data_IF_530478833152
#
_entry.id   IF_530478833152
#
_cell.length_a   1.000
_cell.length_b   1.000
_cell.length_c   1.000
_cell.angle_alpha   90.00
_cell.angle_beta   90.00
_cell.angle_gamma   90.00
#
_symmetry.space_group_name_H-M   'P 1'
#
loop_
_entity.id
_entity.type
_entity.pdbx_description
1 polymer ?
#
# COMPACT_ATOMS: atom_id res chain seq x y z
N UNK A 1 -25.35 -30.66 7.23
CA UNK A 1 -25.03 -28.89 7.25
C UNK A 1 -24.75 -28.18 8.56
N UNK A 2 -25.54 -29.02 10.05
CA UNK A 2 -24.92 -28.17 11.79
C UNK A 2 -23.50 -28.19 11.73
N UNK A 3 -22.90 -29.49 11.50
CA UNK A 3 -21.81 -30.15 11.98
C UNK A 3 -20.64 -29.00 11.45
N UNK A 4 -20.82 -29.41 9.60
CA UNK A 4 -19.88 -28.60 8.85
C UNK A 4 -19.82 -26.91 8.99
N UNK A 5 -21.34 -26.32 9.76
CA UNK A 5 -21.07 -24.94 9.59
C UNK A 5 -20.42 -24.41 11.25
N UNK A 6 -20.59 -25.54 12.31
CA UNK A 6 -19.96 -25.31 13.69
C UNK A 6 -18.78 -25.67 13.35
N UNK A 7 -17.85 -25.97 12.19
CA UNK A 7 -16.65 -26.30 12.24
C UNK A 7 -16.05 -25.53 11.46
N UNK A 8 -16.75 -24.84 10.58
CA UNK A 8 -16.51 -23.38 9.95
C UNK A 8 -16.24 -21.82 10.97
N UNK A 9 -17.28 -21.89 11.69
CA UNK A 9 -17.63 -20.91 12.79
C UNK A 9 -16.43 -20.93 13.73
N UNK A 10 -15.94 -22.00 14.20
CA UNK A 10 -14.68 -22.35 14.94
C UNK A 10 -13.59 -22.30 14.19
N UNK A 11 -13.17 -22.37 13.38
CA UNK A 11 -12.24 -22.13 12.31
C UNK A 11 -12.03 -20.57 11.96
N UNK A 12 -12.96 -19.93 11.78
CA UNK A 12 -13.43 -18.37 11.74
C UNK A 12 -12.91 -17.67 12.87
N UNK A 13 -13.49 -17.99 13.83
CA UNK A 13 -13.37 -17.95 15.64
C UNK A 13 -11.32 -17.59 15.74
N UNK A 14 -11.43 -18.83 15.57
CA UNK A 14 -9.75 -18.87 15.59
C UNK A 14 -8.80 -18.48 14.81
N UNK A 15 -9.41 -17.90 13.85
CA UNK A 15 -8.00 -17.32 12.56
C UNK A 15 -8.57 -16.02 12.96
N UNK A 16 -9.58 -15.52 13.46
CA UNK A 16 -9.89 -13.89 14.04
C UNK A 16 -8.92 -13.79 15.53
N UNK A 17 -9.09 -14.98 16.36
CA UNK A 17 -7.90 -14.63 17.57
C UNK A 17 -6.47 -14.74 17.25
N UNK A 18 -6.20 -15.67 15.78
CA UNK A 18 -4.84 -15.57 15.33
C UNK A 18 -4.16 -14.56 14.79
N UNK A 19 -5.51 -13.41 14.27
CA UNK A 19 -5.03 -12.05 14.20
C UNK A 19 -4.93 -10.67 14.93
N UNK A 20 -4.26 -11.01 15.88
CA UNK A 20 -4.21 -10.04 17.03
C UNK A 20 -2.22 -9.46 16.20
N UNK A 21 -3.20 -8.67 15.58
CA UNK A 21 -1.94 -7.68 15.10
C UNK A 21 -1.99 -6.17 15.84
N UNK A 22 -0.79 -5.18 15.98
CA UNK A 22 -0.97 -4.04 16.73
C UNK A 22 -2.12 -3.07 15.91
N UNK A 23 -1.95 -3.84 14.17
CA UNK A 23 -3.20 -3.20 13.38
C UNK A 23 -4.39 -3.67 13.57
N UNK A 24 -5.02 -4.24 13.93
CA UNK A 24 -5.70 -5.21 14.80
C UNK A 24 -6.84 -4.47 15.69
N UNK A 25 -5.58 -4.30 16.95
CA UNK A 25 -6.41 -3.78 18.19
C UNK A 25 -6.40 -1.94 17.56
N UNK A 26 -5.91 -1.25 16.44
CA UNK A 26 -5.95 0.31 16.74
C UNK A 26 -7.41 0.08 15.49
N UNK A 27 -8.26 -0.75 14.78
CA UNK A 27 -9.05 -0.86 13.99
C UNK A 27 -10.30 -0.85 14.92
N UNK A 28 -10.05 -1.73 15.92
CA UNK A 28 -10.91 -2.32 17.15
C UNK A 28 -10.97 -0.47 17.78
N UNK A 29 -10.31 -0.06 18.20
CA UNK A 29 -10.63 0.90 18.99
C UNK A 29 -11.04 2.26 18.23
N UNK A 30 -10.60 2.37 16.91
CA UNK A 30 -11.76 2.75 15.84
C UNK A 30 -13.34 2.37 15.75
N UNK A 31 -13.32 1.24 15.33
CA UNK A 31 -14.43 0.91 15.22
C UNK A 31 -15.33 1.18 17.04
N UNK A 32 -15.02 1.30 17.95
CA UNK A 32 -15.54 2.30 18.97
C UNK A 32 -15.59 3.54 19.58
N UNK A 33 -15.22 4.05 18.64
CA UNK A 33 -14.88 5.87 18.46
C UNK A 33 -15.91 6.43 18.70
N UNK A 34 -17.16 5.89 18.81
CA UNK A 34 -18.39 6.76 18.70
C UNK A 34 -18.41 7.07 19.95
N UNK A 35 -18.34 5.68 21.34
CA UNK A 35 -18.30 5.47 22.36
C UNK A 35 -17.41 6.07 23.33
N UNK A 36 -16.55 6.21 22.91
CA UNK A 36 -15.05 6.55 23.44
C UNK A 36 -15.48 8.26 23.18
N UNK A 37 -16.05 9.05 22.45
CA UNK A 37 -16.18 10.43 21.72
C UNK A 37 -17.49 10.85 22.88
N UNK A 38 -18.58 10.26 23.03
CA UNK A 38 -19.81 10.73 23.51
C UNK A 38 -20.08 10.02 25.03
N UNK A 39 -19.60 8.60 25.40
CA UNK A 39 -19.40 8.33 26.69
C UNK A 39 -18.87 8.78 27.83
N UNK A 40 -17.37 9.81 27.28
CA UNK A 40 -16.51 9.94 28.12
C UNK A 40 -16.55 12.13 27.99
N UNK A 41 -15.76 12.52 29.11
CA UNK A 41 -15.34 13.38 28.95
C UNK A 41 -14.87 13.88 28.43
N UNK A 42 -15.02 15.37 27.24
CA UNK A 42 -14.55 15.92 26.30
C UNK A 42 -12.76 15.74 26.33
N UNK A 43 -11.97 16.16 27.46
CA UNK A 43 -10.71 16.29 27.41
C UNK A 43 -9.97 14.67 27.46
N UNK A 44 -10.78 13.87 27.82
CA UNK A 44 -10.29 12.35 27.67
C UNK A 44 -10.43 11.94 26.29
N UNK A 45 -11.75 12.08 26.02
CA UNK A 45 -11.81 11.94 24.35
C UNK A 45 -10.58 12.31 23.36
N UNK A 46 -10.21 13.76 23.60
CA UNK A 46 -9.37 14.38 22.88
C UNK A 46 -8.21 13.48 22.78
N UNK A 47 -7.63 13.74 24.22
CA UNK A 47 -6.50 13.01 24.60
C UNK A 47 -6.14 11.05 23.64
N UNK A 48 -7.66 10.26 24.05
CA UNK A 48 -7.54 9.31 23.37
C UNK A 48 -7.18 9.03 22.36
N UNK A 49 -8.51 9.70 21.18
CA UNK A 49 -7.66 10.08 19.75
C UNK A 49 -6.75 10.63 19.16
N UNK A 50 -5.81 11.41 19.63
CA UNK A 50 -4.68 11.90 19.62
C UNK A 50 -3.77 11.13 19.78
N UNK A 51 -3.97 9.74 20.40
CA UNK A 51 -2.93 8.32 20.40
C UNK A 51 -3.27 7.75 19.32
N UNK A 52 -4.91 7.66 19.12
CA UNK A 52 -5.09 6.82 17.77
C UNK A 52 -4.50 7.35 16.95
N UNK A 53 -4.25 8.77 16.63
CA UNK A 53 -3.94 9.68 15.07
C UNK A 53 -2.72 9.08 14.98
N UNK A 54 -1.75 8.97 16.19
CA UNK A 54 -0.23 9.36 16.30
C UNK A 54 -0.33 7.37 15.85
N UNK A 55 -0.69 6.36 16.60
CA UNK A 55 -0.92 5.02 15.86
C UNK A 55 -0.97 5.38 14.37
N UNK A 56 -2.04 5.99 13.67
CA UNK A 56 -2.59 5.71 12.49
C UNK A 56 -1.20 6.01 11.39
N UNK A 57 -0.81 7.31 11.79
CA UNK A 57 0.09 8.01 11.38
C UNK A 57 1.36 6.98 11.14
N UNK A 58 1.62 6.24 12.19
CA UNK A 58 3.06 5.48 12.07
C UNK A 58 2.77 3.93 11.29
N UNK A 59 1.54 3.89 11.02
CA UNK A 59 0.57 2.45 10.04
C UNK A 59 0.32 3.52 8.61
N UNK A 60 0.67 4.37 8.29
CA UNK A 60 0.62 5.29 7.04
C UNK A 60 -1.06 4.82 7.05
N UNK A 61 -2.12 4.84 7.88
CA UNK A 61 -3.22 4.67 7.65
C UNK A 61 -4.52 5.56 7.46
N UNK A 62 -4.47 6.47 5.97
CA UNK A 62 -4.84 7.56 5.92
C UNK A 62 -6.37 7.43 5.33
N UNK A 63 -7.00 6.75 5.57
CA UNK A 63 -8.72 6.62 5.25
C UNK A 63 -9.04 6.63 6.99
N UNK A 64 -8.33 5.60 8.02
CA UNK A 64 -8.54 5.78 9.26
C UNK A 64 -8.44 7.10 10.10
N UNK A 65 -7.66 7.52 9.79
CA UNK A 65 -6.54 9.06 9.97
C UNK A 65 -8.31 10.20 9.59
N UNK A 66 -8.75 9.81 8.50
CA UNK A 66 -9.80 10.96 8.23
C UNK A 66 -11.07 10.72 9.12
N UNK A 67 -11.22 9.49 9.56
CA UNK A 67 -12.40 8.96 10.56
C UNK A 67 -11.97 10.13 12.33
N UNK A 68 -10.62 9.80 12.34
CA UNK A 68 -10.26 10.30 13.84
C UNK A 68 -10.16 11.83 13.65
N UNK A 69 -9.75 12.34 12.44
CA UNK A 69 -10.00 14.41 12.46
C UNK A 69 -11.44 14.58 12.25
N UNK A 70 -12.19 13.62 11.61
CA UNK A 70 -13.88 14.35 11.78
C UNK A 70 -14.66 14.55 12.99
N UNK A 71 -13.77 13.39 14.28
CA UNK A 71 -14.26 13.60 15.49
C UNK A 71 -13.37 14.73 16.11
N UNK A 72 -11.98 14.80 16.08
CA UNK A 72 -11.38 15.59 16.83
C UNK A 72 -11.80 17.14 16.03
N UNK A 73 -12.08 17.46 14.96
CA UNK A 73 -12.69 18.51 14.68
C UNK A 73 -14.15 18.93 15.37
N UNK A 74 -15.23 18.16 15.09
CA UNK A 74 -16.12 18.15 16.27
C UNK A 74 -16.17 18.34 17.59
N UNK A 75 -14.75 17.71 18.31
CA UNK A 75 -15.00 18.00 19.41
C UNK A 75 -14.16 19.14 19.37
N UNK A 76 -13.60 20.25 18.62
CA UNK A 76 -12.62 21.25 18.83
C UNK A 76 -13.85 22.64 18.35
N UNK A 77 -15.13 22.38 18.11
CA UNK A 77 -15.96 23.57 17.43
C UNK A 77 -16.04 24.28 18.04
N UNK A 78 -15.34 24.28 19.02
CA UNK A 78 -15.37 25.99 20.07
C UNK A 78 -13.89 26.82 20.36
N UNK A 79 -12.86 25.81 19.56
CA UNK A 79 -11.58 26.34 19.36
C UNK A 79 -11.39 26.36 18.05
N UNK A 80 -9.57 27.43 18.21
CA UNK A 80 -8.88 27.55 17.40
C UNK A 80 -8.47 26.30 16.71
N UNK A 81 -8.11 25.39 17.25
CA UNK A 81 -7.63 23.68 16.80
C UNK A 81 -9.10 22.96 15.97
N UNK A 82 -10.43 23.73 15.93
CA UNK A 82 -11.13 23.07 14.64
C UNK A 82 -10.94 23.44 13.48
N UNK A 83 -10.67 24.81 13.25
CA UNK A 83 -9.89 25.05 11.56
C UNK A 83 -8.69 24.01 11.15
N UNK A 84 -7.63 23.37 12.46
CA UNK A 84 -6.31 23.13 12.26
C UNK A 84 -6.80 21.79 11.66
N UNK A 85 -7.93 20.77 12.47
CA UNK A 85 -7.98 19.93 12.35
C UNK A 85 -9.30 19.13 10.85
N UNK A 86 -10.32 20.32 10.75
CA UNK A 86 -10.79 20.59 9.05
C UNK A 86 -9.48 20.15 7.84
N UNK A 87 -8.77 21.74 8.03
CA UNK A 87 -7.20 21.05 6.83
C UNK A 87 -6.82 19.77 6.98
N UNK A 88 -6.41 19.19 8.01
CA UNK A 88 -5.62 17.99 8.11
C UNK A 88 -7.09 16.73 7.79
N UNK A 89 -8.22 17.05 8.13
CA UNK A 89 -9.38 16.02 7.49
C UNK A 89 -9.75 16.39 6.18
N UNK A 90 -9.33 17.31 5.29
CA UNK A 90 -9.50 17.51 3.75
C UNK A 90 -8.13 17.33 3.20
N UNK A 91 -7.00 17.24 3.75
CA UNK A 91 -5.71 16.46 3.36
C UNK A 91 -5.96 14.96 3.04
N UNK A 92 -6.44 14.36 4.11
CA UNK A 92 -6.15 12.66 4.27
C UNK A 92 -7.68 12.47 3.14
N UNK A 93 -8.87 13.28 2.98
CA UNK A 93 -9.74 12.36 2.19
C UNK A 93 -8.92 12.60 0.90
N UNK A 94 -8.23 13.85 0.09
CA UNK A 94 -7.38 14.30 -0.86
C UNK A 94 -6.63 12.61 -0.95
N UNK A 95 -5.63 12.59 0.10
CA UNK A 95 -4.39 11.01 0.02
C UNK A 95 -5.65 10.15 -0.53
N UNK A 96 -6.69 9.58 0.19
CA UNK A 96 -7.46 8.60 0.12
C UNK A 96 -7.66 8.19 -1.23
N UNK A 97 -8.19 9.23 -2.00
CA UNK A 97 -8.55 9.60 -3.30
C UNK A 97 -7.29 9.38 -4.07
N UNK A 98 -6.29 10.14 -3.91
CA UNK A 98 -4.74 9.35 -4.32
C UNK A 98 -4.50 8.48 -4.72
N UNK A 99 -4.77 7.66 -3.35
CA UNK A 99 -4.20 5.87 -3.17
C UNK A 99 -5.39 5.11 -3.95
N UNK A 100 -6.46 5.46 -3.66
CA UNK A 100 -7.69 4.61 -4.64
C UNK A 100 -7.79 5.21 -6.38
N UNK A 101 -7.02 5.83 -6.85
CA UNK A 101 -6.33 6.43 -7.98
C UNK A 101 -5.83 5.79 -8.19
N UNK A 102 -4.31 5.91 -7.65
CA UNK A 102 -3.02 4.66 -8.19
C UNK A 102 -2.75 3.25 -8.29
N UNK A 103 -4.47 3.11 -7.13
CA UNK A 103 -4.38 1.44 -7.25
C UNK A 103 -5.15 1.13 -9.07
N UNK A 104 -5.71 1.26 -9.30
CA UNK A 104 -6.82 1.32 -10.25
C UNK A 104 -5.65 1.69 -11.36
N UNK A 105 -4.89 2.71 -10.99
CA UNK A 105 -3.71 3.02 -12.09
C UNK A 105 -3.03 1.88 -12.79
N UNK A 106 -2.34 1.16 -11.77
CA UNK A 106 -1.70 0.11 -11.54
C UNK A 106 -2.45 -0.62 -12.42
N UNK A 107 -3.45 -1.16 -11.98
CA UNK A 107 -4.21 -2.05 -12.65
C UNK A 107 -4.22 -2.36 -13.80
N UNK A 108 -4.69 -0.81 -14.19
CA UNK A 108 -5.02 -0.57 -15.75
C UNK A 108 -3.47 -0.46 -16.74
N UNK A 109 -2.61 -0.26 -15.83
CA UNK A 109 -1.14 -0.39 -16.08
C UNK A 109 -1.05 -1.80 -17.07
N UNK A 110 -1.09 -2.77 -16.00
CA UNK A 110 -0.73 -3.94 -16.21
C UNK A 110 -1.70 -4.68 -17.38
N UNK A 111 -3.20 -4.33 -17.13
CA UNK A 111 -4.12 -4.93 -18.20
C UNK A 111 -3.72 -4.39 -19.62
N UNK A 112 -3.11 -3.29 -19.62
CA UNK A 112 -2.86 -2.50 -21.17
C UNK A 112 -1.47 -2.91 -21.30
N UNK A 113 -0.53 -3.59 -20.40
CA UNK A 113 0.58 -4.72 -20.58
C UNK A 113 0.30 -5.19 -21.22
N UNK A 114 -0.34 -5.84 -20.62
CA UNK A 114 -0.83 -7.71 -21.39
C UNK A 114 -1.53 -7.25 -23.09
N UNK A 115 -1.76 -6.16 -23.45
CA UNK A 115 -2.64 -5.89 -24.92
C UNK A 115 -0.91 -5.55 -25.52
N UNK A 116 -0.43 -4.87 -25.13
CA UNK A 116 0.78 -4.33 -25.51
C UNK A 116 1.89 -5.57 -25.72
N UNK A 117 2.14 -6.41 -25.03
CA UNK A 117 2.65 -8.12 -25.06
C UNK A 117 2.32 -8.73 -26.17
N UNK A 118 1.16 -8.33 -26.87
CA UNK A 118 0.29 -9.30 -27.72
C UNK A 118 0.45 -8.61 -28.66
N UNK A 119 0.48 -7.20 -28.68
CA UNK A 119 -0.17 -6.15 -29.97
C UNK A 119 1.44 -5.68 -30.57
N UNK A 120 2.13 -5.45 -30.09
CA UNK A 120 3.45 -4.77 -30.36
C UNK A 120 3.48 -3.18 -30.42
N UNK A 121 2.38 -2.66 -30.56
CA UNK A 121 1.55 -1.29 -30.61
C UNK A 121 2.36 -0.05 -30.45
N UNK A 122 3.06 0.71 -30.90
CA UNK A 122 3.56 2.12 -30.79
C UNK A 122 2.77 2.96 -29.75
N UNK A 123 1.27 2.87 -30.23
CA UNK A 123 0.19 3.47 -29.56
C UNK A 123 -0.31 2.46 -28.20
N UNK A 124 -0.12 1.30 -28.18
CA UNK A 124 -0.45 0.89 -26.81
C UNK A 124 1.20 1.32 -25.78
N UNK A 125 2.35 1.06 -26.16
CA UNK A 125 3.95 2.01 -25.48
C UNK A 125 3.72 3.20 -25.07
N UNK A 126 2.70 3.86 -26.09
CA UNK A 126 3.04 5.29 -25.11
C UNK A 126 1.78 5.80 -24.18
N UNK A 127 0.76 5.02 -24.32
CA UNK A 127 -0.21 4.80 -23.24
C UNK A 127 0.22 4.47 -22.14
N UNK A 128 1.10 3.47 -21.95
CA UNK A 128 1.74 3.15 -21.20
C UNK A 128 2.47 4.34 -20.05
N UNK A 129 3.44 4.15 -20.95
CA UNK A 129 4.71 5.36 -20.76
C UNK A 129 3.63 6.64 -20.15
N UNK A 130 2.12 7.31 -20.82
CA UNK A 130 1.35 8.50 -20.20
C UNK A 130 1.28 7.91 -18.77
N UNK A 131 0.37 7.04 -18.73
CA UNK A 131 -0.21 5.94 -17.08
C UNK A 131 1.34 6.09 -16.46
N UNK A 132 2.36 6.10 -16.44
CA UNK A 132 3.57 6.26 -15.74
C UNK A 132 3.85 7.66 -15.38
N UNK A 133 3.75 8.56 -15.56
CA UNK A 133 3.94 9.92 -16.01
C UNK A 133 2.94 10.24 -14.95
N UNK A 134 1.36 9.83 -15.04
CA UNK A 134 0.60 10.14 -14.62
C UNK A 134 0.47 9.85 -12.93
N UNK A 135 0.99 8.48 -12.82
CA UNK A 135 1.62 8.06 -11.51
C UNK A 135 2.70 8.90 -10.35
N UNK A 136 3.65 9.04 -11.77
CA UNK A 136 4.76 9.79 -10.93
C UNK A 136 4.16 11.17 -10.14
N UNK A 137 3.28 11.92 -10.91
CA UNK A 137 2.73 13.21 -10.62
C UNK A 137 2.11 12.83 -9.22
N UNK A 138 1.30 11.63 -9.32
CA UNK A 138 0.55 11.43 -8.27
C UNK A 138 1.25 11.56 -6.89
N UNK A 139 2.03 10.41 -7.37
CA UNK A 139 3.03 10.30 -6.26
C UNK A 139 4.14 11.56 -5.61
N UNK A 140 4.49 12.55 -6.55
CA UNK A 140 5.28 14.03 -6.38
C UNK A 140 4.26 14.93 -5.48
N UNK A 141 2.98 14.67 -6.02
CA UNK A 141 2.38 15.80 -5.29
C UNK A 141 1.28 15.35 -3.65
N UNK A 142 1.29 14.06 -3.58
CA UNK A 142 1.27 13.50 -2.32
C UNK A 142 2.15 13.01 -1.37
N UNK A 143 3.15 12.67 -1.92
CA UNK A 143 4.52 12.50 -1.04
C UNK A 143 4.31 10.97 -0.10
N UNK A 144 2.97 9.97 -0.36
CA UNK A 144 2.90 8.78 0.12
C UNK A 144 3.83 7.92 0.15
N UNK A 145 4.15 7.11 1.43
CA UNK A 145 5.17 5.84 0.92
C UNK A 145 4.51 4.88 0.00
N UNK A 146 2.91 4.57 -0.11
CA UNK A 146 2.50 4.00 -1.05
C UNK A 146 2.52 4.30 -2.33
N UNK A 147 1.96 5.58 -2.77
CA UNK A 147 2.64 6.04 -4.05
C UNK A 147 3.84 6.04 -4.32
N UNK A 148 4.90 6.25 -3.69
CA UNK A 148 6.13 5.64 -4.07
C UNK A 148 6.52 4.41 -4.22
N UNK A 149 5.79 3.55 -3.65
CA UNK A 149 5.65 1.92 -3.64
C UNK A 149 5.39 1.95 -4.89
N UNK A 150 4.17 1.99 -5.60
CA UNK A 150 3.57 1.81 -6.81
C UNK A 150 4.12 2.38 -7.76
N UNK A 151 4.57 3.71 -7.65
CA UNK A 151 5.01 3.99 -8.75
C UNK A 151 6.53 3.80 -8.85
N UNK A 152 6.80 2.90 -7.78
CA UNK A 152 8.41 2.29 -8.66
C UNK A 152 8.49 0.94 -9.19
N UNK A 153 7.03 0.80 -8.66
CA UNK A 153 7.04 -0.84 -9.13
C UNK A 153 6.54 -0.89 -10.66
N UNK A 154 5.85 0.24 -11.03
CA UNK A 154 5.35 0.60 -12.72
C UNK A 154 6.60 0.96 -13.38
N UNK A 155 7.40 2.06 -12.48
CA UNK A 155 8.29 1.89 -13.43
C UNK A 155 9.64 1.28 -13.77
N UNK A 156 10.30 0.29 -12.27
CA UNK A 156 10.74 -0.50 -12.82
C UNK A 156 10.37 -1.72 -13.60
N UNK A 157 9.04 -2.32 -13.86
CA UNK A 157 8.42 -3.15 -14.75
C UNK A 157 8.48 -2.41 -15.96
N UNK A 158 8.30 -1.49 -16.25
CA UNK A 158 8.15 -0.71 -17.20
C UNK A 158 9.68 -0.88 -18.51
N UNK A 159 10.94 -0.14 -17.43
CA UNK A 159 12.26 0.18 -17.94
C UNK A 159 12.29 -1.58 -17.90
N UNK A 160 11.95 -2.82 -17.42
CA UNK A 160 12.77 -4.05 -17.90
C UNK A 160 11.42 -4.47 -19.05
N UNK A 161 10.49 -4.36 -18.87
CA UNK A 161 9.83 -5.22 -20.19
C UNK A 161 8.80 -3.94 -21.47
N UNK A 162 8.78 -3.16 -21.01
CA UNK A 162 8.25 -2.22 -22.40
C UNK A 162 9.28 -1.48 -22.91
N UNK A 163 9.96 -0.19 -21.84
CA UNK A 163 11.51 0.50 -22.79
C UNK A 163 12.71 0.48 -21.80
N UNK A 164 13.55 -0.88 -22.29
CA UNK A 164 14.94 -1.39 -21.41
C UNK A 164 15.65 -0.04 -22.15
N UNK A 165 15.58 0.63 -22.91
CA UNK A 165 16.54 1.40 -23.32
C UNK A 165 16.41 3.37 -23.33
N UNK A 166 15.13 3.68 -22.92
CA UNK A 166 15.09 4.75 -22.66
C UNK A 166 14.25 4.83 -21.25
N UNK A 167 14.90 6.31 -20.68
CA UNK A 167 14.30 6.15 -19.02
C UNK A 167 13.15 6.66 -19.75
N UNK A 168 12.04 6.57 -18.54
CA UNK A 168 10.30 6.62 -18.87
C UNK A 168 10.75 8.87 -18.44
N UNK A 169 11.38 8.48 -17.16
CA UNK A 169 11.39 9.77 -16.29
C UNK A 169 13.06 10.29 -16.14
N UNK A 170 12.81 11.28 -16.61
CA UNK A 170 14.14 12.29 -16.19
C UNK A 170 14.22 12.49 -14.98
N UNK A 171 15.15 11.96 -14.05
CA UNK A 171 15.49 12.42 -12.93
C UNK A 171 15.30 11.00 -12.08
N UNK A 172 14.92 9.36 -12.89
CA UNK A 172 14.44 8.65 -12.13
C UNK A 172 15.65 8.33 -10.97
N UNK A 173 15.35 7.64 -10.06
CA UNK A 173 16.92 6.79 -9.00
C UNK A 173 16.98 5.95 -9.95
N UNK A 174 18.38 5.67 -9.87
CA UNK A 174 18.68 3.96 -10.43
C UNK A 174 17.93 3.02 -9.93
N UNK A 175 17.99 2.07 -10.59
CA UNK A 175 16.80 0.64 -10.17
C UNK A 175 17.65 -0.03 -8.92
N UNK A 176 18.85 0.23 -8.97
CA UNK A 176 19.34 -0.29 -7.49
C UNK A 176 18.85 0.48 -6.01
N UNK A 177 18.77 2.03 -6.52
CA UNK A 177 18.62 2.92 -5.33
C UNK A 177 17.43 2.83 -4.47
N UNK A 178 16.08 2.26 -6.30
CA UNK A 178 14.63 2.25 -6.14
C UNK A 178 14.67 1.18 -5.43
N UNK A 179 15.29 0.11 -5.20
CA UNK A 179 15.10 -1.50 -4.69
C UNK A 179 15.53 -1.39 -3.36
N UNK A 180 16.70 -0.20 -2.82
CA UNK A 180 16.75 -0.41 -1.63
C UNK A 180 15.98 0.69 -0.67
N UNK A 181 15.44 1.41 -1.58
CA UNK A 181 14.60 2.68 -0.96
C UNK A 181 13.36 2.30 -0.54
N UNK A 182 12.67 0.95 -1.50
CA UNK A 182 11.43 0.30 -1.08
C UNK A 182 11.40 -0.87 -0.06
N UNK A 183 12.83 -1.46 0.14
CA UNK A 183 13.18 -2.76 0.86
C UNK A 183 13.09 -2.10 2.47
N UNK A 184 13.56 -0.39 2.57
CA UNK A 184 13.35 0.34 4.03
C UNK A 184 12.02 0.89 4.22
N UNK A 185 11.32 0.91 3.18
CA UNK A 185 9.98 1.51 3.25
C UNK A 185 8.79 -0.31 3.73
N UNK A 186 9.38 -1.59 3.28
CA UNK A 186 8.62 -2.47 3.90
C UNK A 186 9.18 -2.84 5.37
N UNK A 187 10.34 -2.39 5.88
CA UNK A 187 10.76 -2.75 6.60
C UNK A 187 10.30 -1.48 8.27
N UNK A 188 10.25 -0.57 7.58
CA UNK A 188 9.31 0.86 8.35
C UNK A 188 8.37 -0.16 8.65
N UNK A 189 6.91 -0.51 7.60
CA UNK A 189 5.88 -0.65 7.69
C UNK A 189 5.56 -2.32 7.88
N UNK A 190 5.97 -3.51 8.47
CA UNK A 190 6.30 -4.56 7.97
C UNK A 190 4.96 -5.71 8.96
N UNK A 191 3.95 -4.64 9.22
CA UNK A 191 2.41 -4.83 9.28
C UNK A 191 1.31 -4.92 8.28
N UNK A 192 1.83 -4.09 7.35
CA UNK A 192 1.20 -3.69 6.34
C UNK A 192 0.96 -4.81 5.22
N UNK A 193 -0.54 -5.36 5.58
CA UNK A 193 -0.72 -6.15 4.57
C UNK A 193 -0.52 -6.34 3.02
N UNK A 194 -0.71 -5.39 2.52
CA UNK A 194 -0.45 -4.65 1.28
C UNK A 194 0.96 -5.23 0.97
N UNK A 195 1.70 -4.51 1.93
CA UNK A 195 3.07 -4.33 1.71
C UNK A 195 3.66 -6.25 1.23
N UNK A 196 2.74 -7.69 1.86
CA UNK A 196 3.40 -8.67 2.32
C UNK A 196 3.52 -8.99 0.31
N UNK A 197 2.08 -8.35 -0.50
CA UNK A 197 1.81 -9.16 -1.72
C UNK A 197 3.22 -8.09 -3.10
N UNK A 198 3.28 -6.85 -2.62
CA UNK A 198 4.21 -6.11 -2.85
C UNK A 198 5.96 -6.31 -2.63
N UNK A 199 6.08 -6.96 -1.63
CA UNK A 199 7.30 -7.41 -1.16
C UNK A 199 7.84 -8.69 -2.34
N UNK A 200 6.63 -9.59 -2.56
CA UNK A 200 6.76 -10.47 -3.57
C UNK A 200 7.37 -9.86 -5.07
N UNK A 201 6.28 -8.98 -5.46
CA UNK A 201 6.14 -8.34 -6.78
C UNK A 201 7.79 -7.51 -6.82
N UNK A 202 8.26 -6.69 -6.03
CA UNK A 202 9.65 -6.26 -6.02
C UNK A 202 10.79 -7.07 -5.73
N UNK A 203 10.58 -8.53 -5.12
CA UNK A 203 12.15 -9.27 -5.41
C UNK A 203 12.02 -9.94 -6.66
N UNK A 204 10.82 -10.26 -7.33
CA UNK A 204 10.62 -10.89 -8.64
C UNK A 204 11.61 -9.71 -9.54
N UNK A 205 10.62 -8.56 -9.40
CA UNK A 205 11.74 -7.71 -10.08
C UNK A 205 12.88 -7.26 -10.20
N UNK A 206 13.88 -7.54 -8.83
CA UNK A 206 14.68 -7.61 -8.51
C UNK A 206 15.73 -8.89 -9.21
N UNK A 207 15.03 -10.48 -9.39
CA UNK A 207 15.56 -11.03 -10.02
C UNK A 207 15.40 -11.17 -11.45
N UNK A 208 14.57 -10.41 -12.06
CA UNK A 208 14.42 -10.11 -13.45
C UNK A 208 15.39 -8.75 -14.09
N UNK A 209 15.63 -8.25 -13.57
CA UNK A 209 16.68 -6.67 -13.38
C UNK A 209 17.71 -7.27 -13.05
N UNK A 210 18.39 -8.33 -12.46
CA UNK A 210 19.95 -9.25 -12.28
C UNK A 210 19.98 -9.85 -13.42
N UNK A 211 18.92 -10.37 -14.22
CA UNK A 211 19.03 -11.33 -15.13
C UNK A 211 18.97 -10.95 -16.85
N UNK A 212 18.34 -9.39 -16.50
CA UNK A 212 18.67 -8.79 -17.71
C UNK A 212 19.82 -8.05 -18.01
N UNK A 213 20.76 -7.96 -17.22
CA UNK A 213 22.08 -7.48 -16.25
C UNK A 213 23.10 -8.38 -16.66
N UNK A 214 22.55 -9.66 -16.25
CA UNK A 214 24.04 -11.32 -16.39
C UNK A 214 24.37 -11.22 -15.42
N UNK A 215 23.81 -10.81 -14.10
CA UNK A 215 24.85 -10.75 -13.12
C UNK A 215 23.97 -11.89 -11.76
N UNK A 216 24.24 -13.21 -12.98
CA UNK A 216 23.88 -14.68 -12.20
C UNK A 216 23.65 -14.48 -10.60
N UNK A 217 24.99 -14.36 -9.87
CA UNK A 217 25.24 -14.87 -8.48
C UNK A 217 23.69 -13.86 -7.71
N UNK A 218 23.68 -12.45 -8.36
CA UNK A 218 22.98 -12.33 -7.49
C UNK A 218 20.96 -12.50 -7.90
N UNK A 219 21.00 -12.70 -9.37
CA UNK A 219 20.04 -13.26 -9.70
C UNK A 219 19.66 -14.63 -9.12
N UNK A 220 20.37 -15.61 -8.79
CA UNK A 220 20.34 -16.85 -7.86
C UNK A 220 19.81 -16.74 -6.45
N UNK A 221 20.43 -15.78 -6.16
CA UNK A 221 19.98 -15.25 -4.63
C UNK A 221 18.33 -14.51 -4.37
N UNK A 222 17.93 -13.89 -5.14
CA UNK A 222 16.75 -13.40 -5.32
C UNK A 222 15.66 -14.53 -6.22
N UNK A 223 15.82 -15.53 -6.96
CA UNK A 223 15.31 -16.92 -7.03
C UNK A 223 14.91 -17.43 -5.91
N UNK A 224 16.17 -17.56 -4.69
CA UNK A 224 15.50 -18.71 -3.58
C UNK A 224 14.61 -17.56 -3.05
N UNK A 225 14.95 -16.28 -2.31
CA UNK A 225 13.55 -15.39 -2.02
C UNK A 225 12.37 -15.29 -2.78
N UNK A 226 12.28 -15.15 -3.87
CA UNK A 226 11.28 -15.11 -4.30
C UNK A 226 10.44 -16.46 -4.33
N UNK A 227 11.25 -17.78 -4.65
CA UNK A 227 10.05 -19.20 -4.03
C UNK A 227 10.23 -19.18 -3.16
N UNK A 228 10.57 -18.70 -1.62
CA UNK A 228 10.03 -19.04 -0.75
C UNK A 228 9.00 -17.75 -0.30
N UNK A 229 9.18 -16.79 -0.50
CA UNK A 229 8.09 -15.78 -0.20
C UNK A 229 6.95 -16.22 -1.34
N UNK A 230 6.72 -16.91 -2.38
CA UNK A 230 5.82 -17.34 -3.23
C UNK A 230 5.09 -18.85 -2.73
N UNK A 231 5.87 -19.26 -1.89
CA UNK A 231 5.92 -20.22 -1.10
C UNK A 231 4.58 -20.05 0.24
N UNK A 232 5.31 -19.50 1.00
CA UNK A 232 4.88 -18.87 2.11
C UNK A 232 3.39 -18.21 1.53
N UNK A 233 3.03 -17.18 1.04
CA UNK A 233 2.41 -16.47 0.21
C UNK A 233 1.19 -17.75 -0.04
N UNK A 234 1.49 -18.75 -0.49
CA UNK A 234 0.37 -19.98 -1.22
C UNK A 234 -0.11 -20.88 -0.18
N UNK A 235 0.76 -20.97 0.92
CA UNK A 235 0.45 -21.54 2.25
C UNK A 235 -0.50 -20.94 3.38
N UNK A 236 -0.30 -19.26 3.47
CA UNK A 236 -0.87 -18.41 4.31
C UNK A 236 -2.22 -17.97 3.45
N UNK A 237 -2.33 -17.52 2.05
CA UNK A 237 -3.32 -16.72 1.77
C UNK A 237 -4.51 -18.02 0.92
N UNK A 238 -5.18 -17.64 0.48
CA UNK A 238 -6.43 -18.90 -0.09
C UNK A 238 -5.74 -17.85 -1.93
N UNK A 239 -6.10 -19.20 -3.01
CA UNK A 239 -5.70 -18.60 -4.18
C UNK A 239 -6.50 -17.88 -4.75
N UNK A 240 -8.00 -17.41 -4.37
CA UNK A 240 -8.34 -16.02 -4.63
C UNK A 240 -7.71 -15.03 -4.89
N UNK A 241 -6.78 -14.51 -4.51
CA UNK A 241 -5.79 -13.39 -4.03
C UNK A 241 -4.58 -13.49 -5.09
N UNK A 242 -4.52 -14.79 -5.89
CA UNK A 242 -3.70 -14.86 -6.82
C UNK A 242 -4.18 -14.68 -8.49
#
# INVERSE_FOLDING_TARGET
YTLRSRLNQRIEEHLLQQMESPRTDILKKLANINEVTFARKRTISIATLKKIEKELIDYDLANELTVVYKYLRKLHIHSTEQFHYSQLYNRHVAYTLAIDKAENLLADYFKGYGNYFFSASPQAKLALKLQIREMQNVARLYQSHRLYVFFSCMNIFHQLFVDPDEPVVLGSEAAEDNFTNIQRVFESHPLDPLYYHLNLVFEFLRLEYYNHFRVFKQAEKYFEEVNDAAVNLLMNYSVSWV
#
